data_IF_609338787285
#
_entry.id   IF_609338787285
#
_cell.length_a   1.000
_cell.length_b   1.000
_cell.length_c   1.000
_cell.angle_alpha   90.00
_cell.angle_beta   90.00
_cell.angle_gamma   90.00
#
_symmetry.space_group_name_H-M   'P 1'
#
loop_
_entity.id
_entity.type
_entity.pdbx_description
1 polymer ?
#
# COMPACT_ATOMS: atom_id res chain seq x y z
N UNK A 1 44.09 7.58 0.02
CA UNK A 1 43.83 8.19 -1.21
C UNK A 1 42.18 8.66 -0.88
N UNK A 2 42.14 9.64 -0.01
CA UNK A 2 40.89 10.28 0.71
C UNK A 2 40.43 11.18 -0.29
N UNK A 3 39.26 11.14 -1.26
CA UNK A 3 38.59 12.01 -1.82
C UNK A 3 37.64 12.70 -1.35
N UNK A 4 37.70 13.70 -0.64
CA UNK A 4 37.22 14.70 -0.30
C UNK A 4 36.11 14.93 -1.30
N UNK A 5 35.03 14.89 -1.38
CA UNK A 5 33.73 15.32 -2.10
C UNK A 5 33.35 16.65 -1.49
N UNK A 6 33.49 17.65 -2.22
CA UNK A 6 32.88 18.92 -1.78
C UNK A 6 31.36 18.98 -1.16
N UNK A 7 30.92 20.18 -0.21
CA UNK A 7 30.11 20.04 0.27
C UNK A 7 28.77 20.47 -0.70
N UNK A 8 27.89 19.58 -1.41
CA UNK A 8 26.84 19.77 -1.38
C UNK A 8 26.15 20.15 -0.21
N UNK A 9 25.23 21.34 0.53
CA UNK A 9 24.67 21.79 1.08
C UNK A 9 23.54 20.59 1.00
N UNK A 10 23.27 19.52 1.67
CA UNK A 10 22.70 18.33 1.51
C UNK A 10 21.82 18.33 2.53
N UNK A 11 20.09 18.73 2.16
CA UNK A 11 19.33 17.84 3.40
C UNK A 11 19.53 16.75 3.70
N UNK A 12 19.58 16.27 4.43
CA UNK A 12 20.12 15.47 5.15
C UNK A 12 18.79 14.21 4.22
N UNK A 13 20.11 12.92 3.90
CA UNK A 13 19.29 11.76 3.35
C UNK A 13 18.04 11.70 4.24
N UNK A 14 17.03 11.21 3.80
CA UNK A 14 15.52 11.00 3.80
C UNK A 14 15.25 9.74 3.66
N UNK A 15 15.31 9.00 5.08
CA UNK A 15 14.86 7.49 5.05
C UNK A 15 13.05 7.35 5.00
N UNK A 16 11.94 6.49 4.55
CA UNK A 16 10.97 6.13 5.04
C UNK A 16 10.74 4.86 5.66
N UNK A 17 10.50 4.53 6.98
CA UNK A 17 10.13 3.30 7.15
C UNK A 17 8.76 2.78 7.15
N UNK A 18 8.15 1.95 6.22
CA UNK A 18 7.09 1.58 6.14
C UNK A 18 7.00 0.50 7.23
N UNK A 19 6.08 0.19 8.10
CA UNK A 19 5.83 -0.61 9.47
C UNK A 19 4.14 -1.10 9.53
N UNK A 20 3.79 -2.47 9.55
CA UNK A 20 2.92 -2.90 9.81
C UNK A 20 2.62 -3.41 11.11
N UNK A 21 1.17 -3.28 11.48
CA UNK A 21 0.80 -3.41 12.86
C UNK A 21 2.58 -3.45 13.83
N UNK A 22 3.21 -2.25 13.65
CA UNK A 22 4.68 -2.45 14.88
C UNK A 22 4.86 -0.75 15.01
N UNK A 23 5.72 -0.82 14.43
CA UNK A 23 6.42 0.64 15.18
C UNK A 23 6.04 1.61 14.77
N UNK A 24 5.20 2.69 15.07
CA UNK A 24 5.65 3.62 16.11
C UNK A 24 4.48 2.65 17.29
N UNK A 25 3.31 1.74 16.82
CA UNK A 25 2.28 1.98 17.78
C UNK A 25 2.08 0.73 18.81
N UNK A 26 2.94 0.30 18.65
CA UNK A 26 3.22 -1.91 18.81
C UNK A 26 4.80 -1.65 19.77
N UNK A 27 4.73 -2.71 20.89
CA UNK A 27 5.62 -3.11 21.64
C UNK A 27 5.89 -4.01 20.49
N UNK A 28 7.15 -5.00 20.63
CA UNK A 28 7.49 -6.10 19.96
C UNK A 28 8.90 -5.96 19.40
N UNK A 29 9.75 -7.23 18.68
CA UNK A 29 11.11 -7.27 18.51
C UNK A 29 11.48 -6.46 17.34
N UNK A 30 10.28 -6.44 16.48
CA UNK A 30 10.76 -5.75 15.53
C UNK A 30 10.32 -4.03 15.50
N UNK A 31 9.58 -3.41 16.74
CA UNK A 31 9.58 -2.54 16.88
C UNK A 31 10.89 -1.64 17.66
N UNK A 32 11.16 -2.53 18.31
CA UNK A 32 12.49 -2.42 19.32
C UNK A 32 13.58 -2.22 18.05
N UNK A 33 13.90 -3.19 17.46
CA UNK A 33 14.72 -2.85 16.15
C UNK A 33 14.63 -1.65 15.42
N UNK A 34 13.35 -1.51 15.27
CA UNK A 34 13.28 0.27 14.54
C UNK A 34 13.59 1.14 15.24
N UNK A 35 13.19 0.91 16.55
CA UNK A 35 13.60 2.20 17.53
C UNK A 35 15.09 2.17 17.41
N UNK A 36 15.92 1.07 17.88
CA UNK A 36 17.00 0.71 17.21
C UNK A 36 18.35 1.40 16.39
N UNK A 37 17.07 1.31 14.90
CA UNK A 37 17.61 1.44 13.87
C UNK A 37 17.45 3.26 13.49
N UNK A 38 16.96 3.73 13.96
CA UNK A 38 16.12 5.17 14.19
C UNK A 38 16.77 5.91 15.09
N UNK A 39 17.54 5.37 16.32
CA UNK A 39 18.37 6.06 17.19
C UNK A 39 19.31 6.19 17.17
N UNK A 40 20.07 4.96 16.52
CA UNK A 40 21.37 5.03 16.03
C UNK A 40 22.10 5.84 14.67
N UNK A 41 21.03 6.42 13.71
CA UNK A 41 21.64 7.24 12.99
C UNK A 41 20.96 8.31 13.01
N UNK A 42 21.42 8.92 13.77
CA UNK A 42 21.04 10.77 13.67
C UNK A 42 21.01 11.34 12.58
N UNK A 43 22.21 11.57 11.54
CA UNK A 43 22.83 11.47 10.33
C UNK A 43 21.46 11.62 9.10
N UNK A 44 20.69 10.78 9.43
CA UNK A 44 19.75 10.61 8.54
C UNK A 44 18.14 10.98 8.96
N UNK A 45 17.53 11.83 8.11
CA UNK A 45 15.80 12.06 8.71
C UNK A 45 14.98 10.71 8.69
N UNK A 46 14.24 10.25 9.60
CA UNK A 46 12.94 8.99 9.23
C UNK A 46 11.68 10.02 9.32
N UNK A 47 11.09 9.23 7.95
CA UNK A 47 9.41 9.36 8.10
C UNK A 47 9.00 7.76 8.44
N UNK A 48 7.68 8.06 9.14
CA UNK A 48 7.18 6.63 9.29
C UNK A 48 6.49 6.03 9.02
N UNK A 49 5.20 5.50 8.25
CA UNK A 49 4.58 5.06 7.53
C UNK A 49 3.85 3.63 8.59
N UNK A 50 3.03 4.17 9.07
CA UNK A 50 2.57 2.90 9.59
C UNK A 50 0.76 2.32 9.78
N UNK A 51 0.81 1.73 8.44
CA UNK A 51 0.08 0.74 8.55
C UNK A 51 -0.63 0.25 9.64
N UNK A 52 -1.66 0.62 10.35
CA UNK A 52 -2.81 0.24 11.68
C UNK A 52 -3.87 -0.11 11.40
N UNK A 53 -4.51 -0.74 12.42
CA UNK A 53 -6.07 -1.73 12.76
C UNK A 53 -6.94 -0.14 12.37
N UNK A 54 -6.91 0.84 12.77
CA UNK A 54 -8.15 1.64 12.81
C UNK A 54 -7.78 3.13 12.65
N UNK A 55 -6.27 3.44 13.03
CA UNK A 55 -5.18 5.00 12.98
C UNK A 55 -5.71 5.72 14.09
N UNK A 56 -5.89 5.16 15.28
CA UNK A 56 -6.17 5.27 16.54
C UNK A 56 -5.21 5.48 17.82
N UNK A 57 -3.82 4.18 16.92
CA UNK A 57 -3.25 3.67 17.93
C UNK A 57 -2.13 4.32 18.71
N UNK A 58 -2.05 4.71 19.35
CA UNK A 58 -1.14 6.16 20.49
C UNK A 58 0.11 5.47 19.84
N UNK A 59 0.90 6.67 19.39
CA UNK A 59 2.33 6.59 19.74
C UNK A 59 2.74 6.19 21.07
N UNK A 60 3.93 4.74 21.04
CA UNK A 60 3.99 4.56 22.86
C UNK A 60 5.50 4.32 22.78
N UNK A 61 6.36 4.86 21.77
CA UNK A 61 7.75 4.95 21.80
C UNK A 61 7.87 6.35 21.58
N UNK A 62 9.34 6.66 22.36
CA UNK A 62 9.78 7.95 22.11
C UNK A 62 10.70 8.22 20.89
N UNK A 63 10.31 8.78 20.18
CA UNK A 63 10.79 9.41 19.01
C UNK A 63 11.88 10.64 19.22
N UNK A 64 13.12 10.42 18.17
CA UNK A 64 13.87 11.33 18.81
C UNK A 64 13.72 12.43 17.58
N UNK A 65 14.49 13.51 18.03
CA UNK A 65 13.95 14.68 16.82
C UNK A 65 14.18 14.61 15.50
N UNK A 66 15.07 13.77 15.07
CA UNK A 66 15.32 13.11 13.09
C UNK A 66 13.87 12.44 12.96
N UNK A 67 12.80 11.82 13.61
CA UNK A 67 11.97 11.73 13.08
C UNK A 67 11.26 12.82 12.76
N UNK A 68 11.07 13.44 10.90
CA UNK A 68 10.11 14.35 10.85
C UNK A 68 8.83 13.81 11.01
N UNK A 69 8.20 12.84 10.28
CA UNK A 69 7.03 12.57 10.70
C UNK A 69 6.62 11.14 11.04
N UNK A 70 5.40 11.04 11.50
CA UNK A 70 4.32 9.81 11.90
C UNK A 70 3.44 9.77 10.53
N UNK A 71 3.21 8.90 10.13
CA UNK A 71 1.68 9.01 9.38
C UNK A 71 1.40 7.29 9.67
N UNK A 72 0.17 7.37 10.71
CA UNK A 72 -0.55 6.47 10.32
C UNK A 72 -1.96 6.32 9.52
N UNK A 73 -1.35 4.92 8.21
CA UNK A 73 -2.68 4.34 7.46
C UNK A 73 -3.67 3.59 8.07
N UNK A 74 -4.91 3.92 8.49
CA UNK A 74 -5.57 2.82 9.14
C UNK A 74 -6.19 1.88 8.02
N UNK A 75 -6.31 0.68 8.20
CA UNK A 75 -6.72 -0.44 7.14
C UNK A 75 -8.42 -0.58 7.41
N UNK A 76 -9.16 -0.21 8.76
CA UNK A 76 -10.37 0.04 8.99
C UNK A 76 -10.85 1.22 9.44
N UNK A 77 -11.60 1.97 8.88
CA UNK A 77 -12.68 3.07 9.43
C UNK A 77 -13.64 3.58 8.09
N UNK A 78 -13.62 4.92 8.22
CA UNK A 78 -14.45 5.56 7.14
C UNK A 78 -12.84 5.42 6.20
N UNK A 79 -14.06 5.29 4.56
CA UNK A 79 -12.95 5.19 3.80
C UNK A 79 -12.30 7.29 3.42
N UNK A 80 -11.63 7.06 2.51
CA UNK A 80 -11.17 8.48 2.29
C UNK A 80 -12.26 8.88 1.61
N UNK A 81 -12.57 10.48 1.62
CA UNK A 81 -13.16 11.17 0.96
C UNK A 81 -13.00 10.99 -0.78
N UNK A 82 -13.71 11.48 -1.64
CA UNK A 82 -13.73 10.91 -3.23
C UNK A 82 -14.92 10.74 -3.93
N UNK A 83 -15.00 11.24 -5.02
CA UNK A 83 -16.32 10.93 -6.42
C UNK A 83 -15.48 9.96 -6.95
N UNK A 84 -16.79 9.14 -7.40
CA UNK A 84 -17.19 8.16 -8.31
C UNK A 84 -16.53 9.25 -9.56
N UNK A 85 -15.49 8.07 -10.20
CA UNK A 85 -15.41 7.91 -11.83
C UNK A 85 -16.49 7.86 -12.90
N UNK A 86 -17.00 8.41 -13.39
CA UNK A 86 -17.43 8.56 -14.80
C UNK A 86 -17.18 8.22 -15.92
N UNK A 87 -18.18 8.09 -17.08
CA UNK A 87 -17.76 7.77 -18.74
C UNK A 87 -16.44 7.40 -18.80
N UNK A 88 -15.68 7.83 -19.32
CA UNK A 88 -14.54 7.18 -20.02
C UNK A 88 -13.25 7.07 -18.99
N UNK A 89 -13.74 8.04 -18.02
CA UNK A 89 -12.35 7.60 -16.74
C UNK A 89 -12.37 6.66 -15.98
N UNK A 90 -13.88 6.24 -15.77
CA UNK A 90 -14.86 4.82 -15.45
C UNK A 90 -14.24 3.73 -16.01
N UNK A 91 -14.18 3.44 -16.89
CA UNK A 91 -13.94 2.51 -18.05
C UNK A 91 -12.16 2.52 -18.30
N UNK A 92 -11.35 3.30 -18.34
CA UNK A 92 -10.27 3.06 -18.15
C UNK A 92 -9.89 2.49 -17.00
N UNK A 93 -10.34 3.09 -15.49
CA UNK A 93 -9.61 2.77 -14.19
C UNK A 93 -10.48 1.06 -14.18
N UNK A 94 -11.72 0.82 -14.84
CA UNK A 94 -11.95 -0.72 -14.79
C UNK A 94 -11.04 -1.35 -15.73
N UNK A 95 -10.80 -0.73 -16.84
CA UNK A 95 -9.59 -2.00 -17.33
C UNK A 95 -8.67 -1.79 -16.58
N UNK A 96 -7.96 -0.78 -15.94
CA UNK A 96 -6.46 -0.91 -15.11
C UNK A 96 -7.21 -1.79 -14.32
N UNK A 97 -8.08 -1.95 -12.84
CA UNK A 97 -8.75 -3.17 -12.23
C UNK A 97 -8.37 -4.33 -13.07
N UNK A 98 -9.14 -4.61 -13.92
CA UNK A 98 -9.17 -6.32 -14.74
C UNK A 98 -7.51 -6.35 -15.15
N UNK A 99 -7.22 -5.38 -15.67
CA UNK A 99 -5.62 -5.82 -15.86
C UNK A 99 -4.56 -6.24 -14.41
N UNK A 100 -4.93 -5.49 -13.40
CA UNK A 100 -4.47 -5.58 -12.22
C UNK A 100 -4.89 -7.05 -11.81
N UNK A 101 -5.79 -7.61 -11.37
CA UNK A 101 -6.61 -8.78 -11.45
C UNK A 101 -5.99 -9.91 -12.11
N UNK A 102 -6.22 -9.34 -13.12
CA UNK A 102 -5.62 -10.39 -14.51
C UNK A 102 -4.08 -11.09 -13.88
N UNK A 103 -2.91 -10.04 -13.71
CA UNK A 103 -1.54 -9.90 -13.60
C UNK A 103 -1.66 -10.48 -12.00
N UNK A 104 -2.51 -10.69 -11.12
CA UNK A 104 -1.83 -11.38 -10.14
C UNK A 104 -2.40 -12.74 -10.26
N UNK A 105 -3.42 -13.07 -11.19
CA UNK A 105 -3.80 -14.20 -10.85
C UNK A 105 -3.12 -15.40 -12.21
N UNK A 106 -2.52 -14.85 -13.04
CA UNK A 106 -2.55 -14.99 -14.18
C UNK A 106 -0.64 -14.91 -14.68
N UNK A 107 0.25 -15.52 -14.38
CA UNK A 107 1.62 -15.59 -14.64
C UNK A 107 2.47 -15.18 -16.04
N UNK A 108 1.21 -15.44 -16.73
CA UNK A 108 0.76 -15.00 -18.04
C UNK A 108 1.06 -13.30 -18.48
N UNK A 109 0.32 -12.93 -17.42
CA UNK A 109 -0.16 -11.77 -17.60
C UNK A 109 1.13 -10.42 -16.61
N UNK A 110 1.84 -10.90 -16.06
CA UNK A 110 2.87 -10.14 -15.00
C UNK A 110 3.17 -8.96 -15.62
N UNK A 111 3.47 -9.19 -16.74
CA UNK A 111 3.90 -7.95 -17.23
C UNK A 111 3.04 -6.23 -17.31
N UNK A 112 1.74 -6.54 -16.88
CA UNK A 112 0.31 -6.30 -16.69
C UNK A 112 0.56 -5.53 -15.24
N UNK A 113 1.14 -6.02 -14.38
CA UNK A 113 1.05 -5.85 -12.93
C UNK A 113 1.41 -3.77 -12.55
N UNK A 114 2.64 -4.00 -12.76
CA UNK A 114 3.03 -2.27 -12.71
C UNK A 114 2.52 -1.27 -13.39
N UNK A 115 2.45 -1.30 -14.72
CA UNK A 115 1.32 -0.60 -15.51
C UNK A 115 -0.01 -0.15 -15.00
N UNK A 116 -0.67 -1.47 -14.68
CA UNK A 116 -2.39 -1.25 -13.92
C UNK A 116 -1.94 -1.02 -12.18
N UNK A 117 -1.15 -1.07 -11.73
CA UNK A 117 -1.12 -0.99 -10.54
C UNK A 117 -0.47 0.76 -10.43
N UNK A 118 0.38 1.18 -10.82
CA UNK A 118 0.05 2.50 -10.95
C UNK A 118 -0.97 3.70 -11.86
N UNK A 119 -1.71 3.02 -12.68
CA UNK A 119 -3.00 3.82 -12.72
C UNK A 119 -3.98 3.63 -11.82
N UNK A 120 -3.50 2.48 -11.21
CA UNK A 120 -5.14 2.34 -9.75
C UNK A 120 -4.50 3.64 -8.79
N UNK A 121 -3.17 3.35 -8.68
CA UNK A 121 -2.14 4.53 -7.79
C UNK A 121 -2.97 6.43 -7.76
N UNK A 122 -2.34 6.35 -9.16
CA UNK A 122 -2.84 7.65 -9.83
C UNK A 122 -4.44 7.73 -9.63
N UNK A 123 -5.19 7.17 -9.36
CA UNK A 123 -6.65 6.65 -9.10
C UNK A 123 -7.25 7.09 -7.76
N UNK A 124 -6.26 6.35 -7.10
CA UNK A 124 -6.45 6.75 -5.89
C UNK A 124 -6.09 8.05 -5.21
N UNK A 125 -4.58 8.67 -5.71
CA UNK A 125 -4.33 10.18 -5.80
C UNK A 125 -5.40 11.21 -6.04
N UNK A 126 -6.10 10.71 -7.35
CA UNK A 126 -7.43 11.84 -7.55
C UNK A 126 -8.53 11.32 -7.03
N UNK A 127 -8.64 10.65 -5.66
CA UNK A 127 -9.77 10.58 -5.00
C UNK A 127 -11.06 9.70 -6.13
N UNK A 128 -10.47 8.97 -6.38
CA UNK A 128 -11.65 8.18 -7.63
C UNK A 128 -11.17 6.84 -7.58
N UNK A 129 -10.67 6.29 -6.81
CA UNK A 129 -10.15 4.74 -6.70
C UNK A 129 -11.20 3.82 -5.81
N UNK A 130 -11.21 4.52 -4.30
CA UNK A 130 -11.81 3.69 -3.33
C UNK A 130 -13.51 4.08 -3.66
N UNK A 131 -14.15 5.06 -3.84
CA UNK A 131 -15.74 5.07 -4.77
C UNK A 131 -15.92 4.17 -5.20
N UNK A 132 -14.94 4.09 -6.74
CA UNK A 132 -15.15 2.92 -7.71
C UNK A 132 -15.08 1.50 -7.30
N UNK A 133 -14.18 1.00 -6.13
CA UNK A 133 -13.90 -0.25 -6.10
C UNK A 133 -15.19 -0.69 -4.85
N UNK A 134 -16.12 0.36 -4.98
CA UNK A 134 -16.79 0.07 -3.54
C UNK A 134 -18.16 -0.04 -4.82
N UNK A 135 -18.34 -0.14 -5.73
CA UNK A 135 -19.51 0.08 -7.21
C UNK A 135 -19.39 -1.42 -7.48
N UNK A 136 -20.66 -1.64 -8.21
CA UNK A 136 -21.10 -2.40 -8.92
C UNK A 136 -20.20 -3.35 -9.85
N UNK A 137 -19.10 -2.44 -10.81
CA UNK A 137 -18.72 -2.65 -11.63
C UNK A 137 -17.43 -3.13 -11.29
N UNK A 138 -16.53 -2.69 -10.37
CA UNK A 138 -15.89 -3.28 -9.00
C UNK A 138 -15.44 -4.76 -9.06
N UNK A 139 -17.01 -5.09 -8.52
CA UNK A 139 -16.98 -6.37 -7.96
C UNK A 139 -17.34 -7.12 -9.41
N UNK A 140 -18.49 -6.61 -10.54
CA UNK A 140 -18.95 -7.47 -11.45
C UNK A 140 -17.33 -7.59 -12.51
N UNK A 141 -16.24 -6.97 -12.38
CA UNK A 141 -14.73 -7.44 -12.61
C UNK A 141 -14.28 -8.02 -11.90
N UNK A 142 -14.15 -8.35 -11.07
CA UNK A 142 -13.33 -9.28 -10.18
C UNK A 142 -13.95 -10.60 -10.26
N UNK A 143 -15.44 -10.41 -9.93
CA UNK A 143 -16.03 -11.81 -10.16
C UNK A 143 -15.68 -12.45 -11.95
N UNK A 144 -16.04 -11.60 -12.72
CA UNK A 144 -15.57 -12.05 -13.86
C UNK A 144 -14.29 -12.51 -14.46
N UNK A 145 -13.14 -11.88 -13.57
CA UNK A 145 -11.47 -12.25 -13.35
C UNK A 145 -11.61 -13.47 -13.13
N UNK A 146 -12.35 -13.83 -11.44
CA UNK A 146 -12.18 -14.44 -10.87
C UNK A 146 -12.74 -16.31 -11.04
N UNK A 147 -13.42 -16.32 -12.17
CA UNK A 147 -14.21 -17.13 -12.72
C UNK A 147 -13.85 -17.55 -14.33
N UNK A 148 -13.05 -16.68 -14.72
CA UNK A 148 -12.56 -16.81 -16.35
C UNK A 148 -11.86 -18.34 -16.37
N UNK A 149 -12.03 -18.99 -17.64
CA UNK A 149 -10.89 -20.38 -17.69
C UNK A 149 -10.14 -20.17 -17.75
N UNK A 150 -9.34 -21.55 -16.97
CA UNK A 150 -8.01 -21.26 -17.63
C UNK A 150 -7.04 -20.58 -16.20
N UNK A 151 -7.96 -19.85 -15.32
CA UNK A 151 -6.98 -19.36 -14.02
C UNK A 151 -6.73 -20.62 -13.14
N UNK A 152 -6.11 -20.33 -12.56
CA UNK A 152 -5.75 -21.47 -11.12
C UNK A 152 -6.81 -20.89 -10.58
N UNK A 153 -7.24 -19.82 -9.96
CA UNK A 153 -7.99 -19.83 -9.27
C UNK A 153 -9.47 -20.51 -9.42
N UNK A 154 -9.77 -20.38 -10.75
CA UNK A 154 -11.19 -20.93 -11.03
C UNK A 154 -10.66 -23.06 -11.14
N UNK A 155 -9.80 -23.05 -11.58
CA UNK A 155 -9.55 -24.33 -11.53
C UNK A 155 -9.46 -25.08 -10.28
N UNK A 156 -8.77 -24.60 -8.89
CA UNK A 156 -8.83 -24.57 -7.94
C UNK A 156 -10.19 -25.29 -7.10
N UNK A 157 -11.76 -25.02 -7.70
CA UNK A 157 -12.89 -25.15 -7.55
C UNK A 157 -13.04 -25.02 -5.92
N UNK A 158 -12.83 -23.30 -5.26
CA UNK A 158 -12.87 -23.83 -3.62
C UNK A 158 -14.29 -23.47 -2.72
N UNK A 159 -14.21 -24.06 -2.22
CA UNK A 159 -16.00 -24.83 -1.39
C UNK A 159 -15.90 -23.71 -0.27
N UNK A 160 -17.09 -23.78 0.14
CA UNK A 160 -17.78 -23.42 1.18
C UNK A 160 -16.88 -23.62 2.21
N UNK A 161 -16.12 -24.92 2.55
CA UNK A 161 -15.37 -25.25 3.87
C UNK A 161 -13.82 -24.80 3.77
N UNK A 162 -13.42 -24.36 2.13
CA UNK A 162 -12.35 -24.11 2.52
C UNK A 162 -12.37 -22.12 2.74
N UNK A 163 -13.27 -20.96 2.61
CA UNK A 163 -13.69 -20.64 3.18
C UNK A 163 -13.78 -20.06 4.40
N UNK A 164 -13.95 -21.07 5.39
CA UNK A 164 -14.57 -21.27 6.53
C UNK A 164 -13.47 -21.86 7.82
N UNK A 165 -12.61 -22.66 7.28
CA UNK A 165 -11.39 -23.10 7.69
C UNK A 165 -10.11 -22.84 7.67
#
# INVERSE_FOLDING_TARGET
MHVHHGARRTDPARVTLLTEGTYPHSHGGVSVWCDQLVQGIPDLEFDVLAVTGTGREPVVWDLPGHVSRVLSVPMWGAPPEGRAPRGRARNRLAAAYERFLTALLDPCAEDGFAPALYAMARAAADGTLSPFLRGDQAVSVLSAVWNRPGLVVREAGPTLHDALT
#
